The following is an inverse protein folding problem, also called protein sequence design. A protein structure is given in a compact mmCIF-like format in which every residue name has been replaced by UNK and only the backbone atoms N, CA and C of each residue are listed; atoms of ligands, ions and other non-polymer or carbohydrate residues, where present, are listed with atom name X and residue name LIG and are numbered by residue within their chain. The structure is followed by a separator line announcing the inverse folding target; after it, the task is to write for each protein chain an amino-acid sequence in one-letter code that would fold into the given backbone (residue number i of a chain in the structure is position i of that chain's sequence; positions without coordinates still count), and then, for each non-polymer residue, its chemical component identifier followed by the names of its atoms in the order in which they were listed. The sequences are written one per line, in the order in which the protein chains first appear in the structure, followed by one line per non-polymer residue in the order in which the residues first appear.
data_IF_079055729481
#
_entry.id   IF_079055729481
#
_cell.length_a   1.000
_cell.length_b   1.000
_cell.length_c   1.000
_cell.angle_alpha   90.00
_cell.angle_beta   90.00
_cell.angle_gamma   90.00
#
_symmetry.space_group_name_H-M   'P 1'
#
loop_
_entity.id
_entity.type
_entity.pdbx_description
1 polymer ?
#
# COMPACT_ATOMS: atom_id res chain seq x y z
N UNK A 1 27.57 18.90 -13.21
CA UNK A 1 26.09 18.37 -13.39
C UNK A 1 25.74 16.92 -12.36
N UNK A 2 25.55 17.24 -10.99
CA UNK A 2 26.35 16.36 -9.98
C UNK A 2 25.50 16.57 -8.78
N UNK A 3 24.35 17.07 -8.57
CA UNK A 3 24.02 17.45 -7.63
C UNK A 3 22.66 16.37 -7.02
N UNK A 4 23.01 14.98 -6.81
CA UNK A 4 22.03 13.52 -6.13
C UNK A 4 22.68 13.06 -5.23
N UNK A 5 21.47 12.80 -4.26
CA UNK A 5 22.23 12.34 -3.05
C UNK A 5 22.48 10.71 -3.86
N UNK A 6 23.45 10.16 -2.86
CA UNK A 6 23.98 8.47 -2.54
C UNK A 6 22.93 7.87 -2.15
N UNK A 7 21.75 7.25 -2.23
CA UNK A 7 20.82 6.42 -1.44
C UNK A 7 21.80 4.67 -1.47
N UNK A 8 22.54 4.30 -2.54
CA UNK A 8 23.30 3.15 -2.40
C UNK A 8 24.62 3.33 -1.41
N UNK A 9 25.28 4.26 -1.10
CA UNK A 9 26.56 5.06 0.08
C UNK A 9 26.24 3.82 1.35
N UNK A 10 27.09 3.03 1.76
CA UNK A 10 27.22 2.68 2.93
C UNK A 10 27.26 3.12 4.00
N UNK A 11 27.23 4.50 3.86
CA UNK A 11 26.81 5.90 5.26
C UNK A 11 25.98 6.35 5.06
N UNK A 12 24.69 6.25 4.00
CA UNK A 12 23.63 6.63 3.80
C UNK A 12 22.53 6.04 4.78
N UNK A 13 21.89 6.98 6.20
CA UNK A 13 21.30 6.56 6.94
C UNK A 13 19.73 6.69 6.90
N UNK A 14 20.07 7.97 6.11
CA UNK A 14 18.42 8.68 6.01
C UNK A 14 17.10 8.35 5.67
N UNK A 15 17.07 6.90 5.04
CA UNK A 15 15.79 7.09 4.75
C UNK A 15 15.73 4.81 5.44
N UNK A 16 14.11 4.54 5.09
CA UNK A 16 14.31 3.11 5.29
C UNK A 16 14.90 2.25 4.32
N UNK A 17 14.34 2.82 3.19
CA UNK A 17 14.63 2.51 1.95
C UNK A 17 15.88 2.66 1.61
N UNK A 18 17.62 2.25 1.66
CA UNK A 18 18.69 2.22 1.57
C UNK A 18 19.90 1.11 0.99
N UNK A 19 20.45 1.43 0.16
CA UNK A 19 21.26 0.52 -0.68
C UNK A 19 20.70 0.12 -1.99
N UNK A 20 21.99 -0.18 -2.75
CA UNK A 20 21.31 -0.93 -3.93
C UNK A 20 21.91 -2.07 -4.64
N UNK A 21 20.89 -2.91 -4.53
CA UNK A 21 21.01 -4.13 -5.23
C UNK A 21 21.14 -4.16 -6.80
N UNK A 22 21.53 -4.92 -7.16
CA UNK A 22 22.40 -4.82 -8.65
C UNK A 22 21.74 -5.72 -9.35
N UNK A 23 20.46 -6.66 -8.75
CA UNK A 23 19.40 -7.44 -9.59
C UNK A 23 18.66 -6.72 -9.97
N UNK A 24 17.93 -6.05 -8.83
CA UNK A 24 17.03 -5.00 -8.68
C UNK A 24 17.09 -4.47 -9.65
N UNK A 25 17.88 -3.09 -9.77
CA UNK A 25 18.53 -2.43 -10.82
C UNK A 25 18.21 -2.94 -12.34
N UNK A 26 19.21 -3.78 -12.29
CA UNK A 26 18.93 -4.63 -13.30
C UNK A 26 17.26 -5.41 -14.40
N UNK A 27 16.41 -5.66 -13.27
CA UNK A 27 14.99 -5.50 -13.58
C UNK A 27 14.76 -4.21 -13.79
N UNK A 28 15.11 -3.14 -12.97
CA UNK A 28 14.41 -2.15 -13.36
C UNK A 28 14.95 -1.48 -14.78
N UNK A 29 16.10 -1.52 -15.30
CA UNK A 29 16.52 -1.08 -16.23
C UNK A 29 15.25 -1.74 -17.49
N UNK A 30 15.33 -3.31 -16.97
CA UNK A 30 14.27 -4.33 -17.99
C UNK A 30 12.33 -3.58 -18.10
N UNK A 31 12.67 -3.36 -16.90
CA UNK A 31 11.15 -3.15 -16.99
C UNK A 31 10.47 -1.93 -17.65
N UNK A 32 11.66 -0.79 -17.30
CA UNK A 32 11.79 0.81 -18.44
C UNK A 32 11.95 0.09 -19.55
N UNK A 33 12.47 -0.69 -20.34
CA UNK A 33 12.74 -0.79 -21.77
C UNK A 33 11.83 -1.51 -22.09
N UNK A 34 10.62 -2.42 -21.30
CA UNK A 34 9.43 -3.44 -21.46
C UNK A 34 8.50 -1.92 -21.74
N UNK A 35 8.34 -1.44 -21.29
CA UNK A 35 7.46 -0.12 -21.05
C UNK A 35 6.09 -0.62 -21.03
N UNK A 36 5.44 -1.54 -20.56
CA UNK A 36 4.09 -2.21 -20.49
C UNK A 36 3.62 -2.05 -19.43
N UNK A 37 2.33 -1.93 -19.48
CA UNK A 37 1.21 -1.89 -18.41
C UNK A 37 0.64 -2.76 -17.83
N UNK A 38 0.59 -3.12 -16.63
CA UNK A 38 0.18 -4.05 -15.59
C UNK A 38 -1.49 -4.27 -15.84
N UNK A 39 -2.17 -4.09 -16.62
CA UNK A 39 -3.64 -4.57 -16.87
C UNK A 39 -4.17 -5.35 -17.28
N UNK A 40 -3.88 -5.84 -18.29
CA UNK A 40 -4.14 -7.00 -18.83
C UNK A 40 -3.33 -8.00 -19.22
N UNK A 41 -3.34 -9.45 -19.50
CA UNK A 41 -2.95 -10.17 -19.17
C UNK A 41 -2.28 -10.46 -21.10
N UNK A 42 -2.81 -10.12 -22.33
CA UNK A 42 -2.38 -9.87 -23.35
C UNK A 42 -0.89 -8.58 -23.40
N UNK A 43 -1.26 -7.96 -22.97
CA UNK A 43 -0.02 -6.50 -23.05
C UNK A 43 0.92 -7.67 -22.34
N UNK A 44 0.92 -7.55 -20.99
CA UNK A 44 2.25 -7.82 -19.87
C UNK A 44 1.91 -9.37 -19.07
N UNK A 45 1.85 -10.63 -20.16
CA UNK A 45 1.42 -12.00 -19.43
C UNK A 45 2.47 -12.51 -18.71
N UNK A 46 3.97 -12.15 -19.01
CA UNK A 46 5.24 -12.99 -18.62
C UNK A 46 5.12 -11.84 -16.54
N UNK A 47 4.82 -10.59 -16.77
CA UNK A 47 4.83 -9.67 -15.40
C UNK A 47 3.59 -9.76 -14.57
N UNK A 48 2.08 -10.61 -15.20
CA UNK A 48 1.53 -10.34 -14.47
C UNK A 48 1.38 -12.09 -13.88
N UNK A 49 1.91 -13.21 -14.20
CA UNK A 49 2.33 -14.06 -13.80
C UNK A 49 3.14 -14.20 -12.85
N UNK A 50 4.81 -13.23 -13.28
CA UNK A 50 5.01 -13.29 -12.10
C UNK A 50 4.65 -12.45 -10.98
N UNK A 51 3.76 -11.14 -10.54
CA UNK A 51 3.24 -11.03 -9.58
C UNK A 51 2.63 -11.74 -9.01
N UNK A 52 1.91 -12.61 -9.72
CA UNK A 52 0.72 -13.86 -8.95
C UNK A 52 1.45 -15.06 -8.22
N UNK A 53 2.98 -15.05 -8.78
CA UNK A 53 3.92 -16.46 -7.90
C UNK A 53 4.15 -15.08 -6.46
N UNK A 54 4.77 -14.54 -6.73
CA UNK A 54 5.69 -13.55 -5.78
C UNK A 54 4.29 -13.30 -4.66
N UNK A 55 3.02 -12.69 -5.40
CA UNK A 55 2.04 -12.53 -3.59
C UNK A 55 1.22 -13.71 -3.02
N UNK A 56 1.22 -15.08 -4.35
CA UNK A 56 1.26 -15.86 -3.71
C UNK A 56 2.46 -17.08 -2.39
N UNK A 57 3.65 -16.31 -2.82
CA UNK A 57 4.94 -17.05 -1.72
C UNK A 57 4.68 -15.86 -0.68
N UNK A 58 4.28 -14.59 -1.10
CA UNK A 58 4.31 -13.67 0.12
C UNK A 58 3.11 -14.06 1.16
N UNK A 59 1.82 -14.79 0.87
CA UNK A 59 0.69 -15.08 1.69
C UNK A 59 1.06 -16.46 2.63
N UNK A 60 2.09 -17.25 1.40
CA UNK A 60 2.46 -18.65 1.98
C UNK A 60 3.46 -18.44 3.05
N UNK A 61 4.06 -17.08 3.26
CA UNK A 61 5.11 -16.73 4.28
C UNK A 61 4.03 -16.27 5.36
N UNK A 62 3.30 -15.71 5.19
CA UNK A 62 2.21 -14.92 6.34
C UNK A 62 1.23 -16.33 7.07
N UNK A 63 1.09 -17.34 6.14
CA UNK A 63 -0.06 -18.45 6.57
C UNK A 63 -0.88 -18.33 6.31
N UNK A 64 -1.30 -17.87 5.65
CA UNK A 64 -2.60 -17.45 4.56
C UNK A 64 -2.48 -18.72 3.13
N UNK A 65 -3.46 -19.59 3.29
CA UNK A 65 -3.68 -20.86 2.94
C UNK A 65 -4.81 -20.43 1.34
N UNK A 66 -5.54 -19.11 1.12
CA UNK A 66 -6.46 -18.63 0.16
C UNK A 66 -6.71 -17.17 0.30
N UNK A 67 -6.32 -16.80 -0.77
CA UNK A 67 -6.69 -14.80 -0.49
C UNK A 67 -6.14 -14.25 -1.55
N UNK A 68 -6.60 -13.03 -1.75
CA UNK A 68 -6.52 -12.29 -3.06
C UNK A 68 -5.56 -11.04 -2.52
N UNK A 69 -4.67 -10.83 -3.60
CA UNK A 69 -3.45 -9.39 -3.20
C UNK A 69 -2.86 -8.91 -4.82
N UNK A 70 -2.63 -7.71 -4.26
CA UNK A 70 -2.36 -6.77 -5.85
C UNK A 70 -1.27 -6.02 -4.78
N UNK A 71 0.13 -5.60 -6.01
CA UNK A 71 1.03 -4.54 -6.06
C UNK A 71 0.39 -3.19 -5.91
N UNK A 72 0.57 -2.33 -4.52
CA UNK A 72 0.43 -1.15 -4.78
C UNK A 72 1.14 -0.35 -4.86
N UNK A 73 1.23 1.11 -5.56
CA UNK A 73 2.46 1.75 -5.35
C UNK A 73 2.42 2.80 -4.20
N UNK A 74 3.18 1.69 -3.53
CA UNK A 74 3.69 2.53 -1.69
C UNK A 74 2.59 1.26 -0.83
N UNK A 75 3.03 1.75 0.19
CA UNK A 75 2.62 1.10 1.31
C UNK A 75 1.40 1.85 2.31
N UNK A 76 1.34 3.41 2.09
CA UNK A 76 0.00 4.13 1.68
C UNK A 76 -1.08 4.09 1.39
N UNK A 77 -0.95 3.16 0.13
CA UNK A 77 -1.98 3.59 -0.74
C UNK A 77 -2.19 1.73 -0.55
N UNK A 78 -1.71 0.79 0.03
CA UNK A 78 -1.97 -0.02 0.60
C UNK A 78 -2.53 -0.08 1.33
N UNK A 79 -2.40 0.68 2.61
CA UNK A 79 -3.23 0.69 4.10
C UNK A 79 -4.58 1.30 3.23
N UNK A 80 -5.00 1.93 2.70
CA UNK A 80 -5.88 2.35 2.13
C UNK A 80 -6.62 1.51 1.12
N UNK A 81 -6.60 0.72 0.31
CA UNK A 81 -6.77 -0.71 -0.01
C UNK A 81 -7.61 -1.22 0.96
N UNK A 82 -7.13 -1.76 2.22
CA UNK A 82 -7.03 -2.68 3.11
C UNK A 82 -8.63 -2.02 3.42
N UNK A 83 -8.80 -0.65 4.24
CA UNK A 83 -10.05 0.37 4.49
C UNK A 83 -10.88 0.52 3.71
N UNK A 84 -10.65 0.37 2.12
CA UNK A 84 -11.65 0.32 1.25
C UNK A 84 -11.97 -1.37 0.93
N UNK A 85 -11.91 -2.22 1.27
CA UNK A 85 -11.83 -3.49 1.38
C UNK A 85 -12.74 -3.75 2.85
N UNK A 86 -12.52 -3.97 3.51
CA UNK A 86 -12.93 -3.54 4.88
C UNK A 86 -14.34 -3.11 4.70
N UNK A 87 -14.21 -1.39 4.33
CA UNK A 87 -15.53 -0.88 4.24
C UNK A 87 -16.79 -1.62 3.48
N UNK A 88 -16.36 -2.00 2.39
CA UNK A 88 -16.95 -2.72 1.37
C UNK A 88 -17.42 -3.85 1.77
N UNK A 89 -16.55 -5.06 2.50
CA UNK A 89 -16.99 -6.39 3.25
C UNK A 89 -18.12 -5.92 4.14
N UNK A 90 -17.58 -4.91 4.65
CA UNK A 90 -19.41 -4.31 6.06
C UNK A 90 -20.54 -3.88 5.19
N UNK A 91 -20.37 -2.76 4.53
CA UNK A 91 -21.49 -1.67 3.92
C UNK A 91 -21.55 -2.24 2.22
N UNK A 92 -21.88 -3.26 1.52
CA UNK A 92 -21.13 -3.09 0.66
C UNK A 92 -22.38 -2.23 -0.68
N UNK A 93 -23.33 -1.97 -0.27
CA UNK A 93 -24.28 -1.04 -0.44
C UNK A 93 -24.06 0.51 -0.59
N UNK A 94 -22.57 1.04 -0.05
CA UNK A 94 -21.36 1.89 -0.30
C UNK A 94 -21.20 2.57 -1.26
N UNK A 95 -20.65 1.57 -2.17
CA UNK A 95 -20.44 1.71 -3.88
C UNK A 95 -21.40 3.09 -4.28
N UNK A 96 -22.74 2.19 -4.24
CA UNK A 96 -23.82 2.86 -5.38
C UNK A 96 -24.31 3.82 -4.41
N UNK A 97 -24.96 3.72 -3.20
CA UNK A 97 -25.55 4.85 -2.20
C UNK A 97 -25.08 5.84 -1.64
N UNK A 98 -23.76 5.62 -1.53
CA UNK A 98 -22.27 6.16 -0.59
C UNK A 98 -22.92 6.90 0.66
N UNK A 99 -22.72 7.67 1.43
CA UNK A 99 -22.28 7.65 2.75
C UNK A 99 -23.82 7.58 3.53
N UNK A 100 -24.71 7.38 2.62
CA UNK A 100 -26.26 7.53 3.12
C UNK A 100 -26.51 6.14 3.56
N UNK A 101 -26.20 5.19 3.13
CA UNK A 101 -26.18 3.89 3.12
C UNK A 101 -25.75 3.11 4.63
N UNK A 102 -24.80 4.25 5.50
CA UNK A 102 -24.46 3.97 6.73
C UNK A 102 -25.13 4.45 7.33
N UNK A 103 -25.52 3.68 8.66
CA UNK A 103 -26.61 3.84 9.57
C UNK A 103 -26.03 4.47 10.73
N UNK A 104 -24.71 5.44 10.66
CA UNK A 104 -23.59 6.21 11.60
C UNK A 104 -22.82 6.85 10.97
N UNK A 105 -21.73 6.87 12.09
CA UNK A 105 -20.19 7.70 11.77
C UNK A 105 -19.32 6.02 11.33
N UNK A 106 -18.72 6.08 10.15
CA UNK A 106 -17.69 5.34 10.15
C UNK A 106 -16.48 5.57 11.35
N UNK A 107 -16.19 4.56 12.10
CA UNK A 107 -15.27 4.93 13.08
C UNK A 107 -13.96 3.94 12.76
N UNK A 108 -12.82 4.26 12.69
CA UNK A 108 -11.39 3.12 12.92
C UNK A 108 -10.36 3.52 13.94
N UNK A 109 -9.71 2.82 14.37
CA UNK A 109 -8.98 2.81 15.31
C UNK A 109 -7.30 2.01 15.24
N UNK A 110 -6.37 3.02 15.69
CA UNK A 110 -5.22 3.13 14.91
C UNK A 110 -3.97 3.80 16.35
N UNK A 111 -2.95 2.86 16.01
CA UNK A 111 -2.30 3.11 17.33
C UNK A 111 -1.28 4.69 16.50
N UNK A 112 -1.11 6.04 17.54
CA UNK A 112 -0.62 6.87 17.63
C UNK A 112 0.45 6.88 16.70
N UNK A 113 1.69 6.30 17.03
CA UNK A 113 3.11 6.17 16.19
C UNK A 113 2.58 5.07 14.67
N UNK A 114 1.20 5.44 13.94
CA UNK A 114 1.02 3.94 13.13
C UNK A 114 1.66 5.23 12.10
N UNK A 115 2.26 4.20 10.64
CA UNK A 115 2.95 5.22 9.68
C UNK A 115 1.87 6.19 8.60
N UNK A 116 2.27 7.32 7.81
CA UNK A 116 1.74 8.34 7.13
C UNK A 116 0.97 7.39 6.18
N UNK A 117 -0.57 7.03 6.53
CA UNK A 117 -1.50 6.53 5.61
C UNK A 117 -2.97 6.42 7.11
N UNK A 118 -2.23 5.56 8.29
CA UNK A 118 -2.72 5.74 9.33
C UNK A 118 -3.03 7.16 9.76
N UNK A 119 -1.96 7.89 10.13
CA UNK A 119 -2.26 9.58 10.20
C UNK A 119 -2.55 10.53 9.82
N UNK A 120 -2.22 10.88 8.73
CA UNK A 120 -2.77 11.83 8.01
C UNK A 120 -4.42 12.04 8.02
N UNK A 121 -5.17 10.99 8.18
CA UNK A 121 -6.67 10.95 7.94
C UNK A 121 -7.11 11.25 9.81
N UNK A 122 -5.99 11.14 10.75
CA UNK A 122 -6.44 11.19 12.20
C UNK A 122 -5.59 11.96 12.71
N UNK A 123 -5.26 12.97 11.62
CA UNK A 123 -3.88 14.09 12.26
C UNK A 123 -4.89 14.79 13.36
N UNK A 124 -4.33 15.39 14.62
CA UNK A 124 -5.14 15.90 15.97
C UNK A 124 -5.51 17.44 15.38
N UNK A 125 -5.22 17.79 14.18
CA UNK A 125 -5.27 18.69 12.97
C UNK A 125 -7.07 18.93 12.47
N UNK A 126 -7.45 17.68 12.54
CA UNK A 126 -8.58 17.19 11.65
C UNK A 126 -9.39 16.53 12.63
N UNK A 127 -9.08 15.74 14.13
CA UNK A 127 -9.76 14.92 14.81
C UNK A 127 -11.34 15.52 15.25
N UNK A 128 -12.08 15.04 15.49
CA UNK A 128 -13.60 15.33 15.36
C UNK A 128 -13.88 15.93 17.24
N UNK A 129 -13.75 17.00 17.69
CA UNK A 129 -14.19 16.92 18.87
C UNK A 129 -14.48 15.83 20.00
N UNK A 130 -15.15 14.73 19.57
CA UNK A 130 -15.78 13.73 20.44
C UNK A 130 -14.65 12.46 20.85
N UNK A 131 -13.47 12.49 20.17
CA UNK A 131 -12.99 11.30 20.00
C UNK A 131 -11.25 12.00 21.03
N UNK A 132 -11.51 13.07 21.08
CA UNK A 132 -10.94 13.13 22.33
C UNK A 132 -11.04 12.28 23.72
N UNK A 133 -9.98 11.48 24.36
CA UNK A 133 -10.08 10.85 25.08
C UNK A 133 -9.79 9.33 25.13
N UNK A 134 -9.41 8.94 23.89
CA UNK A 134 -9.61 7.54 23.26
C UNK A 134 -8.14 7.29 23.29
N UNK A 135 -6.77 7.81 24.08
CA UNK A 135 -5.82 7.61 23.97
C UNK A 135 -5.47 6.63 24.83
N UNK A 136 -4.80 5.48 24.73
CA UNK A 136 -4.52 4.76 25.96
C UNK A 136 -3.07 4.20 25.34
#
# INVERSE_FOLDING_TARGET
MGYRFLLGHPHFFNQLSCGLDIISLAGEWLTAAANTNMFTYEIAPVFILMENVVLEKMRNMIGWRTGDSILAPGGSISNLYAFLAARHRKFPQYKEKGLSSIPGQLVMFTSDQAAWGGGLLFSKKYRHPRLTGIER
#
